data_IF_517238757142
#
_entry.id   IF_517238757142
#
_cell.length_a   1.000
_cell.length_b   1.000
_cell.length_c   1.000
_cell.angle_alpha   90.00
_cell.angle_beta   90.00
_cell.angle_gamma   90.00
#
_symmetry.space_group_name_H-M   'P 1'
#
loop_
_entity.id
_entity.type
_entity.pdbx_description
1 polymer ?
#
# COMPACT_ATOMS: atom_id res chain seq x y z
N UNK A 1 -12.59 -5.96 -2.19
CA UNK A 1 -12.05 -5.78 -3.91
C UNK A 1 -11.92 -4.94 -4.39
N UNK A 2 -10.92 -4.65 -4.71
CA UNK A 2 -11.01 -3.11 -5.55
C UNK A 2 -11.59 -3.39 -6.84
N UNK A 3 -12.53 -2.30 -7.17
CA UNK A 3 -13.12 -1.68 -8.35
C UNK A 3 -12.85 -1.80 -9.44
N UNK A 4 -12.35 -2.85 -10.30
CA UNK A 4 -11.89 -2.89 -11.34
C UNK A 4 -11.86 -1.99 -12.41
N UNK A 5 -13.05 -1.47 -12.28
CA UNK A 5 -13.85 -0.19 -13.21
C UNK A 5 -13.27 1.18 -13.02
N UNK A 6 -12.39 1.31 -11.95
CA UNK A 6 -11.59 2.57 -11.83
C UNK A 6 -10.49 2.73 -12.82
N UNK A 7 -10.58 3.70 -13.15
CA UNK A 7 -9.30 4.58 -13.99
C UNK A 7 -8.04 4.08 -13.37
N UNK A 8 -7.12 3.99 -13.91
CA UNK A 8 -5.73 3.28 -13.59
C UNK A 8 -5.32 3.97 -12.42
N UNK A 9 -5.08 4.95 -12.01
CA UNK A 9 -5.03 6.34 -11.39
C UNK A 9 -5.63 6.08 -9.95
N UNK A 10 -6.88 5.53 -10.00
CA UNK A 10 -7.91 5.54 -8.93
C UNK A 10 -7.53 3.91 -8.18
N UNK A 11 -7.20 3.20 -9.30
CA UNK A 11 -7.19 1.72 -8.61
C UNK A 11 -5.96 1.57 -7.84
N UNK A 12 -4.90 2.51 -8.20
CA UNK A 12 -3.47 2.72 -7.48
C UNK A 12 -4.13 3.15 -5.96
N UNK A 13 -4.41 4.05 -6.03
CA UNK A 13 -4.74 5.33 -4.97
C UNK A 13 -5.19 4.30 -3.97
N UNK A 14 -6.31 3.44 -4.83
CA UNK A 14 -7.35 2.48 -3.36
C UNK A 14 -6.49 1.70 -3.37
N UNK A 15 -5.43 1.11 -3.47
CA UNK A 15 -4.76 -0.31 -3.39
C UNK A 15 -3.48 0.19 -2.02
N UNK A 16 -3.26 1.29 -2.34
CA UNK A 16 -2.84 2.21 -0.93
C UNK A 16 -3.27 2.23 0.30
N UNK A 17 -4.67 3.11 -0.11
CA UNK A 17 -6.00 3.18 0.75
C UNK A 17 -6.06 1.72 1.68
N UNK A 18 -6.33 0.55 0.84
CA UNK A 18 -6.71 -0.06 1.42
C UNK A 18 -5.62 -1.33 2.08
N UNK A 19 -4.70 -0.86 2.20
CA UNK A 19 -2.79 -1.67 2.83
C UNK A 19 -3.01 -0.47 3.80
N UNK A 20 -3.20 0.86 4.39
CA UNK A 20 -3.37 1.33 5.19
C UNK A 20 -4.68 1.32 5.88
N UNK A 21 -5.84 0.74 5.68
CA UNK A 21 -6.57 0.08 6.34
C UNK A 21 -6.46 -0.98 6.98
N UNK A 22 -5.92 -2.23 6.11
CA UNK A 22 -5.14 -3.59 7.09
C UNK A 22 -4.01 -3.08 8.38
N UNK A 23 -3.06 -2.12 7.69
CA UNK A 23 -2.10 -2.06 8.77
C UNK A 23 -2.42 -0.49 9.82
N UNK A 24 -3.91 -0.35 9.98
CA UNK A 24 -4.83 0.12 11.17
C UNK A 24 -5.55 -1.05 12.43
N UNK A 25 -5.13 -2.15 11.81
CA UNK A 25 -5.65 -3.16 12.57
C UNK A 25 -4.33 -4.32 13.21
N UNK A 26 -3.18 -3.42 12.99
CA UNK A 26 -2.23 -3.93 13.34
C UNK A 26 -1.54 -3.28 14.71
N UNK A 27 -1.60 -3.67 15.69
CA UNK A 27 -0.92 -2.82 16.77
C UNK A 27 0.42 -2.26 16.84
N UNK A 28 0.75 -1.25 16.91
CA UNK A 28 2.30 -0.36 17.41
C UNK A 28 2.25 0.32 15.31
N UNK A 29 1.40 -0.12 14.47
CA UNK A 29 1.94 0.52 13.09
C UNK A 29 1.16 1.06 12.24
N UNK A 30 -0.18 1.27 13.01
CA UNK A 30 -1.36 1.93 12.75
C UNK A 30 -0.89 3.04 12.03
N UNK A 31 -1.48 3.88 11.29
CA UNK A 31 -1.14 4.74 10.42
C UNK A 31 -1.87 6.35 11.58
N UNK A 32 -1.16 7.26 11.62
CA UNK A 32 -1.46 8.35 12.64
C UNK A 32 -1.88 9.22 11.53
N UNK A 33 -2.89 10.50 11.91
CA UNK A 33 -3.50 11.90 10.90
C UNK A 33 -2.16 12.68 10.54
N UNK A 34 -1.11 12.46 11.15
CA UNK A 34 -0.27 13.58 10.79
C UNK A 34 0.86 12.40 10.04
N UNK A 35 0.77 11.24 9.56
CA UNK A 35 2.10 10.25 9.00
C UNK A 35 1.60 10.77 7.19
N UNK A 36 3.00 11.02 7.07
CA UNK A 36 3.20 10.70 5.09
C UNK A 36 3.13 9.50 5.08
N UNK A 37 2.93 8.83 3.85
CA UNK A 37 2.71 7.66 3.68
C UNK A 37 4.23 6.44 3.51
N UNK A 38 5.50 7.59 3.51
CA UNK A 38 6.47 6.85 4.15
C UNK A 38 6.94 6.84 5.50
N UNK A 39 6.76 7.69 6.13
CA UNK A 39 6.19 7.22 7.88
C UNK A 39 5.79 6.30 8.29
N UNK A 40 4.56 6.31 7.88
CA UNK A 40 3.50 4.53 7.98
C UNK A 40 4.30 3.78 7.82
N UNK A 41 4.96 3.52 6.44
CA UNK A 41 5.79 2.38 5.83
C UNK A 41 7.35 2.17 6.69
N UNK A 42 7.69 3.39 7.21
CA UNK A 42 9.26 3.01 8.29
C UNK A 42 8.61 2.24 9.23
N UNK A 43 7.30 2.57 10.17
CA UNK A 43 6.85 2.28 10.88
C UNK A 43 6.71 1.09 10.46
N UNK A 44 5.74 0.13 9.91
CA UNK A 44 5.78 -1.07 9.50
C UNK A 44 6.52 -2.04 9.40
N UNK A 45 7.90 -1.27 8.73
CA UNK A 45 8.94 -2.02 8.23
C UNK A 45 10.15 -2.54 9.70
N UNK A 46 9.96 -1.67 10.91
CA UNK A 46 11.04 -1.30 11.83
C UNK A 46 9.94 -2.37 12.86
N UNK A 47 8.85 -2.11 13.01
CA UNK A 47 7.91 -3.31 13.33
C UNK A 47 7.95 -4.27 12.82
N UNK A 48 9.04 -4.78 11.77
CA UNK A 48 9.11 -5.65 10.62
C UNK A 48 7.96 -6.87 10.00
N UNK A 49 6.38 -5.83 10.33
CA UNK A 49 4.83 -6.29 9.90
C UNK A 49 5.22 -6.12 8.52
N UNK A 50 5.67 -5.31 7.40
CA UNK A 50 6.21 -5.61 6.15
C UNK A 50 7.54 -5.93 5.80
N UNK A 51 7.27 -6.22 4.46
CA UNK A 51 8.80 -6.83 3.50
C UNK A 51 9.15 -5.36 3.08
N UNK A 52 10.19 -4.05 3.66
CA UNK A 52 10.75 -2.83 3.14
C UNK A 52 10.67 -3.04 1.36
N UNK A 53 10.52 -3.65 0.86
CA UNK A 53 10.69 -4.19 -0.66
C UNK A 53 9.19 -4.13 -1.32
N UNK A 54 8.67 -4.63 -0.92
CA UNK A 54 7.47 -4.88 -1.60
C UNK A 54 6.24 -3.31 -1.17
N UNK A 55 6.61 -3.24 -0.23
CA UNK A 55 5.73 -2.20 0.63
C UNK A 55 6.13 -0.83 0.65
N UNK A 56 7.33 -0.47 -0.01
CA UNK A 56 8.62 0.56 -0.79
C UNK A 56 7.82 1.05 -2.06
N UNK A 57 7.63 -0.34 -2.77
CA UNK A 57 7.36 -0.06 -4.39
C UNK A 57 6.06 0.39 -4.53
N UNK A 58 4.71 -0.21 -3.77
CA UNK A 58 3.85 0.34 -3.45
C UNK A 58 3.53 2.03 -2.76
N UNK A 59 4.35 2.55 -2.14
CA UNK A 59 4.38 3.80 -1.72
C UNK A 59 4.78 4.29 -2.88
N UNK A 60 6.03 3.79 -3.86
CA UNK A 60 6.35 5.21 -4.53
C UNK A 60 5.21 5.13 -6.08
N UNK A 61 4.66 4.38 -6.19
CA UNK A 61 3.81 4.16 -6.96
C UNK A 61 2.40 4.65 -7.11
N UNK A 62 2.02 5.03 -5.66
CA UNK A 62 1.30 5.91 -5.03
C UNK A 62 1.27 6.92 -5.11
N UNK A 63 2.45 7.45 -4.99
CA UNK A 63 3.22 8.82 -4.64
C UNK A 63 3.37 9.55 -6.07
N UNK A 64 3.52 8.49 -7.10
CA UNK A 64 3.68 9.22 -8.85
C UNK A 64 2.12 8.92 -8.96
N UNK A 65 0.95 8.10 -8.66
CA UNK A 65 -0.13 8.88 -8.98
C UNK A 65 -0.91 9.44 -8.17
N UNK A 66 -0.71 9.80 -7.32
CA UNK A 66 -1.05 10.93 -6.40
C UNK A 66 -1.05 12.31 -6.60
N UNK A 67 0.48 12.38 -6.68
CA UNK A 67 1.57 14.00 -7.21
C UNK A 67 1.88 14.15 -8.35
N UNK A 68 2.44 13.24 -9.37
CA UNK A 68 2.79 12.69 -10.65
C UNK A 68 1.54 13.46 -11.33
N UNK A 69 1.76 13.74 -12.55
CA UNK A 69 1.04 14.41 -13.74
C UNK A 69 1.36 12.65 -14.96
N UNK A 70 2.58 11.86 -14.48
CA UNK A 70 2.14 10.74 -15.29
C UNK A 70 1.03 10.12 -15.73
N UNK A 71 1.05 9.57 -16.65
CA UNK A 71 -0.59 8.72 -17.10
C UNK A 71 -0.19 7.55 -16.55
N UNK A 72 -1.25 6.97 -15.62
CA UNK A 72 -1.51 5.79 -14.96
C UNK A 72 -1.99 4.75 -16.47
N UNK A 73 -1.31 3.26 -16.80
CA UNK A 73 -2.09 2.84 -17.44
C UNK A 73 -2.27 1.51 -17.21
N UNK A 74 -2.83 0.47 -17.28
CA UNK A 74 -3.38 -0.87 -17.07
C UNK A 74 -2.09 -1.82 -16.10
N UNK A 75 -1.10 -1.70 -16.94
CA UNK A 75 0.16 -2.15 -16.11
C UNK A 75 0.82 -1.04 -14.98
N UNK A 76 0.70 -0.23 -15.21
CA UNK A 76 0.75 0.29 -13.48
C UNK A 76 -0.74 -0.27 -12.44
N UNK A 77 -1.73 -0.18 -12.80
CA UNK A 77 -3.13 -0.92 -12.15
C UNK A 77 -2.62 -2.60 -11.84
N UNK A 78 -1.88 -3.05 -12.40
CA UNK A 78 -1.88 -4.53 -12.40
C UNK A 78 -0.45 -4.79 -11.45
N UNK A 79 0.80 -3.78 -11.41
CA UNK A 79 1.67 -4.14 -10.47
C UNK A 79 1.14 -3.51 -9.20
N UNK A 80 0.30 -2.28 -8.65
CA UNK A 80 -0.39 -2.16 -7.96
C UNK A 80 -1.15 -3.09 -7.11
N UNK A 81 -1.87 -4.28 -7.94
CA UNK A 81 -2.64 -5.17 -7.49
C UNK A 81 -1.56 -6.19 -6.94
N UNK A 82 -0.68 -6.34 -7.60
CA UNK A 82 0.36 -7.78 -7.21
C UNK A 82 0.89 -7.36 -5.75
N UNK A 83 1.45 -5.88 -6.01
CA UNK A 83 2.24 -5.45 -4.52
C UNK A 83 0.99 -5.28 -3.47
N UNK A 84 -0.10 -4.87 -3.67
CA UNK A 84 -0.83 -5.32 -2.33
C UNK A 84 -0.92 -6.44 -1.68
N UNK A 85 -1.54 -7.71 -2.80
CA UNK A 85 -1.51 -9.35 -2.33
C UNK A 85 -0.33 -9.68 -1.67
N UNK A 86 0.94 -8.97 -2.04
CA UNK A 86 2.06 -9.33 -1.25
C UNK A 86 2.09 -9.20 0.15
N UNK A 87 1.88 -7.53 -0.11
CA UNK A 87 1.59 -6.49 1.57
C UNK A 87 0.70 -7.47 2.15
N UNK A 88 -0.67 -8.09 1.44
CA UNK A 88 -1.62 -8.20 2.75
C UNK A 88 -1.62 -9.86 3.62
N UNK A 89 -0.61 -10.41 2.03
CA UNK A 89 -0.14 -12.03 2.58
C UNK A 89 0.55 -11.75 4.02
N UNK A 90 1.71 -10.58 3.76
CA UNK A 90 2.70 -10.48 4.59
C UNK A 90 1.82 -10.08 6.22
N UNK A 91 1.24 -9.29 5.76
CA UNK A 91 0.62 -8.84 7.10
C UNK A 91 0.00 -10.11 7.64
N UNK A 92 -0.78 -11.23 7.09
CA UNK A 92 -2.23 -12.14 7.58
C UNK A 92 -0.85 -12.90 8.35
N UNK A 93 0.33 -13.01 7.39
CA UNK A 93 0.98 -14.26 7.72
C UNK A 93 1.21 -14.17 9.45
N UNK A 94 1.37 -12.63 9.63
CA UNK A 94 1.86 -12.33 10.70
C UNK A 94 0.93 -11.97 12.24
N UNK A 95 -0.48 -11.73 11.78
CA UNK A 95 -1.64 -11.98 12.35
C UNK A 95 -2.16 -13.26 12.94
N UNK A 96 -1.87 -14.23 12.69
CA UNK A 96 -1.78 -15.79 12.53
C UNK A 96 -0.90 -16.22 13.79
N UNK A 97 -0.38 -15.47 14.62
CA UNK A 97 0.70 -15.72 15.67
C UNK A 97 0.16 -15.59 17.20
#
# INVERSE_FOLDING_TARGET
>A
MADLRREPREAIIACYVAMERELSHVPGVAPQDFDTPTEVLARAVEHRALHGASAAALVSLFAEARFSPHVMNEEHREVAMRLLRLVLDELSTRTAI
#
